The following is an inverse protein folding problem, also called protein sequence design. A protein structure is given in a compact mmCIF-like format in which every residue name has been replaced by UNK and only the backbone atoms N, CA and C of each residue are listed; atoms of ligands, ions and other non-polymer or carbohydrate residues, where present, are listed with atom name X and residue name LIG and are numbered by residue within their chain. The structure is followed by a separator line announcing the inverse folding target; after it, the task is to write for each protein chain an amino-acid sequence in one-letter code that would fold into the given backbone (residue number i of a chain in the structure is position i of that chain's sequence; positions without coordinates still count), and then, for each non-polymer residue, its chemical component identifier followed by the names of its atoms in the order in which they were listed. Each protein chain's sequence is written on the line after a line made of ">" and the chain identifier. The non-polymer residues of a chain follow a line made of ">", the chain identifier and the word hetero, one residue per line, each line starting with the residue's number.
data_IF_966269314459
#
_entry.id   IF_966269314459
#
_cell.length_a   1.000
_cell.length_b   1.000
_cell.length_c   1.000
_cell.angle_alpha   90.00
_cell.angle_beta   90.00
_cell.angle_gamma   90.00
#
_symmetry.space_group_name_H-M   'P 1'
#
loop_
_entity.id
_entity.type
_entity.pdbx_description
1 polymer ?
#
# COMPACT_ATOMS: atom_id res chain seq x y z
N UNK A 1 24.35 -12.03 19.96
CA UNK A 1 23.14 -11.74 19.84
C UNK A 1 22.74 -12.10 18.36
N UNK A 2 23.89 -12.48 17.52
CA UNK A 2 23.33 -13.16 16.28
C UNK A 2 22.47 -14.41 15.77
N UNK A 3 22.37 -15.34 16.86
CA UNK A 3 22.35 -16.72 17.13
C UNK A 3 20.39 -16.13 17.35
N UNK A 4 19.76 -15.81 17.68
CA UNK A 4 18.57 -15.68 17.60
C UNK A 4 17.56 -15.03 16.41
N UNK A 5 18.66 -14.15 15.67
CA UNK A 5 17.95 -13.42 14.51
C UNK A 5 18.10 -14.84 13.17
N UNK A 6 19.30 -15.27 13.15
CA UNK A 6 19.61 -16.31 12.16
C UNK A 6 18.62 -17.25 12.53
N UNK A 7 18.50 -18.14 13.59
CA UNK A 7 17.22 -19.29 13.85
C UNK A 7 16.02 -18.60 13.94
N UNK A 8 15.30 -16.91 13.69
CA UNK A 8 14.50 -16.67 13.49
C UNK A 8 14.16 -16.60 11.89
N UNK A 9 15.36 -16.06 10.74
CA UNK A 9 15.57 -15.83 9.58
C UNK A 9 14.86 -17.58 8.83
N UNK A 10 15.25 -18.59 9.88
CA UNK A 10 15.53 -20.35 9.13
C UNK A 10 13.94 -20.52 9.91
N UNK A 11 13.55 -20.15 10.72
CA UNK A 11 12.08 -20.76 11.05
C UNK A 11 10.87 -20.65 10.09
N UNK A 12 10.34 -21.83 9.92
CA UNK A 12 9.08 -21.81 9.50
C UNK A 12 7.80 -20.64 9.88
N UNK A 13 8.53 -19.37 9.18
CA UNK A 13 7.65 -18.42 9.60
C UNK A 13 6.21 -18.18 8.18
N UNK A 14 5.31 -17.00 8.54
CA UNK A 14 4.34 -16.64 7.97
C UNK A 14 4.97 -16.43 6.19
N UNK A 15 4.10 -17.33 5.49
CA UNK A 15 4.62 -16.37 4.12
C UNK A 15 3.88 -16.15 3.15
N UNK A 16 4.25 -15.14 1.92
CA UNK A 16 3.54 -15.08 0.83
C UNK A 16 3.82 -15.84 -0.19
N UNK A 17 2.53 -15.82 -0.27
CA UNK A 17 2.42 -17.30 -1.98
C UNK A 17 2.62 -16.52 -3.05
N UNK A 18 2.15 -15.45 -3.63
CA UNK A 18 2.23 -15.46 -4.78
C UNK A 18 3.80 -14.65 -5.16
N UNK A 19 4.57 -15.72 -5.11
CA UNK A 19 5.69 -15.44 -5.50
C UNK A 19 5.97 -14.92 -7.08
N UNK A 20 5.59 -14.82 -8.13
CA UNK A 20 5.37 -14.25 -9.45
C UNK A 20 4.62 -12.60 -9.13
N UNK A 21 4.78 -11.92 -8.16
CA UNK A 21 4.22 -10.98 -8.01
C UNK A 21 5.13 -9.91 -8.26
N UNK A 22 6.24 -10.07 -8.36
CA UNK A 22 7.06 -8.84 -8.81
C UNK A 22 7.69 -8.83 -10.98
N UNK A 23 7.46 -10.04 -10.99
CA UNK A 23 7.42 -10.41 -12.69
C UNK A 23 6.09 -9.99 -12.58
N UNK A 24 4.69 -10.42 -12.88
CA UNK A 24 3.78 -9.73 -13.11
C UNK A 24 3.20 -7.94 -13.04
N UNK A 25 3.67 -7.27 -11.74
CA UNK A 25 3.76 -6.17 -11.72
C UNK A 25 4.61 -5.08 -12.51
N UNK A 26 5.92 -6.00 -13.33
CA UNK A 26 6.73 -5.32 -14.38
C UNK A 26 6.06 -5.42 -14.95
N UNK A 27 5.61 -6.54 -15.76
CA UNK A 27 4.87 -7.21 -17.19
C UNK A 27 3.75 -5.99 -17.18
N UNK A 28 2.79 -5.71 -16.25
CA UNK A 28 1.83 -4.93 -16.28
C UNK A 28 2.03 -3.48 -16.32
N UNK A 29 3.33 -3.06 -15.78
CA UNK A 29 4.20 -1.73 -15.79
C UNK A 29 4.29 -1.35 -17.41
N UNK A 30 5.43 -2.14 -17.64
CA UNK A 30 5.79 -2.22 -19.30
C UNK A 30 4.80 -1.63 -20.02
N UNK A 31 3.50 -2.55 -19.89
CA UNK A 31 2.71 -2.44 -21.04
C UNK A 31 1.55 -1.60 -20.32
N UNK A 32 1.41 -1.11 -19.54
CA UNK A 32 0.11 0.25 -19.29
C UNK A 32 1.38 1.37 -19.32
N UNK A 33 2.79 1.60 -19.31
CA UNK A 33 3.22 3.01 -19.40
C UNK A 33 4.04 2.82 -20.97
N UNK A 34 3.77 1.89 -21.73
CA UNK A 34 3.97 1.78 -23.20
C UNK A 34 2.75 2.05 -23.81
N UNK A 35 1.59 1.46 -23.20
CA UNK A 35 0.21 2.06 -23.90
C UNK A 35 0.53 3.81 -23.76
N UNK A 36 0.24 4.06 -22.50
CA UNK A 36 -0.34 5.38 -21.98
C UNK A 36 0.77 6.55 -22.93
N UNK A 37 2.15 6.02 -22.61
CA UNK A 37 3.15 6.85 -23.99
C UNK A 37 2.47 6.82 -25.27
N UNK A 38 1.62 5.67 -25.96
CA UNK A 38 1.70 5.75 -27.31
C UNK A 38 0.19 6.73 -27.86
N UNK A 39 -0.80 6.48 -26.71
CA UNK A 39 -1.83 7.36 -26.46
C UNK A 39 -1.87 8.84 -26.73
N UNK A 40 -1.52 8.77 -25.76
CA UNK A 40 -0.86 10.61 -25.48
C UNK A 40 -0.05 10.96 -26.00
N UNK A 41 0.96 10.41 -27.22
CA UNK A 41 1.81 10.85 -27.77
C UNK A 41 0.89 11.09 -29.32
N UNK A 42 0.23 10.30 -29.66
CA UNK A 42 -0.92 10.64 -30.57
C UNK A 42 -2.14 11.37 -30.34
N UNK A 43 -1.78 12.26 -28.91
CA UNK A 43 -2.91 13.11 -29.28
C UNK A 43 -1.99 14.55 -29.04
N UNK A 44 -0.61 14.20 -29.70
CA UNK A 44 0.42 15.84 -29.47
C UNK A 44 1.16 15.81 -28.22
N UNK A 45 1.23 14.94 -26.62
CA UNK A 45 1.87 15.33 -26.46
C UNK A 45 3.42 14.85 -26.17
N UNK A 46 4.49 15.57 -25.67
CA UNK A 46 5.73 15.05 -25.92
C UNK A 46 6.23 13.84 -24.57
N UNK A 47 6.88 13.36 -24.69
CA UNK A 47 7.84 12.41 -23.67
C UNK A 47 8.19 12.96 -22.30
N UNK A 48 8.25 14.30 -22.56
CA UNK A 48 8.32 15.28 -21.57
C UNK A 48 7.20 15.30 -20.61
N UNK A 49 6.06 15.89 -21.58
CA UNK A 49 4.97 16.11 -20.82
C UNK A 49 4.44 14.75 -20.05
N UNK A 50 4.58 13.77 -20.70
CA UNK A 50 3.39 12.79 -20.47
C UNK A 50 4.38 11.85 -19.08
N UNK A 51 5.66 12.16 -18.96
CA UNK A 51 5.86 11.46 -17.92
C UNK A 51 6.37 12.90 -16.77
N UNK A 52 6.19 14.26 -17.35
CA UNK A 52 6.40 15.44 -16.47
C UNK A 52 4.98 15.17 -14.67
N UNK A 53 5.68 16.06 -14.07
CA UNK A 53 5.09 16.23 -12.40
C UNK A 53 3.55 16.39 -13.15
N UNK A 54 2.75 16.17 -12.57
CA UNK A 54 1.48 16.40 -12.96
C UNK A 54 0.59 15.52 -14.49
N UNK A 55 1.53 14.88 -14.71
CA UNK A 55 1.56 14.38 -16.56
C UNK A 55 0.14 13.20 -16.12
N UNK A 56 0.37 12.87 -17.28
CA UNK A 56 -0.72 11.47 -17.50
C UNK A 56 -0.09 10.14 -16.51
N UNK A 57 0.77 10.06 -16.29
CA UNK A 57 1.37 8.80 -15.65
C UNK A 57 1.25 8.53 -14.65
N UNK A 58 1.71 9.80 -13.87
CA UNK A 58 1.26 10.21 -12.51
C UNK A 58 -0.62 10.09 -11.86
N UNK A 59 -0.96 10.21 -13.32
CA UNK A 59 -2.45 10.36 -13.14
C UNK A 59 -3.26 8.40 -13.37
N UNK A 60 -2.35 7.68 -13.87
CA UNK A 60 -2.46 6.76 -13.90
C UNK A 60 -2.04 5.33 -12.53
N UNK A 61 -0.67 5.95 -12.12
CA UNK A 61 -0.22 5.76 -10.88
C UNK A 61 -1.14 6.40 -9.76
N UNK A 62 -1.62 7.56 -9.69
CA UNK A 62 -2.75 7.94 -8.71
C UNK A 62 -4.36 6.73 -8.67
N UNK A 63 -4.37 6.66 -9.97
CA UNK A 63 -5.56 5.28 -9.73
C UNK A 63 -5.21 4.12 -9.02
N UNK A 64 -4.06 3.86 -9.62
CA UNK A 64 -3.34 2.40 -9.13
C UNK A 64 -3.67 2.20 -7.68
N UNK A 65 -2.68 3.57 -6.81
CA UNK A 65 -2.78 3.85 -5.40
C UNK A 65 -4.40 3.71 -4.73
N UNK A 66 -5.11 4.41 -5.42
CA UNK A 66 -6.76 4.37 -5.14
C UNK A 66 -6.97 3.15 -5.17
N UNK A 67 -7.29 2.55 -6.08
CA UNK A 67 -7.47 1.16 -6.11
C UNK A 67 -6.59 0.13 -4.80
N UNK A 68 -5.68 0.16 -5.07
CA UNK A 68 -4.55 -0.25 -3.88
C UNK A 68 -4.87 -0.26 -2.63
N UNK A 69 -5.86 0.84 -2.26
CA UNK A 69 -6.20 1.72 -0.95
C UNK A 69 -7.70 0.96 -0.75
N UNK A 70 -8.83 1.05 -1.98
CA UNK A 70 -9.67 -0.16 -1.74
C UNK A 70 -9.60 -1.24 -1.42
N UNK A 71 -8.50 -1.48 -2.43
CA UNK A 71 -8.80 -3.29 -2.27
C UNK A 71 -7.76 -4.02 -0.29
N UNK A 72 -7.14 -2.86 0.00
CA UNK A 72 -6.56 -3.26 0.88
C UNK A 72 -7.59 -3.14 1.88
N UNK A 73 -8.09 -2.20 2.32
CA UNK A 73 -9.30 -1.92 3.07
C UNK A 73 -9.94 -2.78 3.05
N UNK A 74 -11.30 -3.26 1.90
CA UNK A 74 -11.45 -4.64 1.96
C UNK A 74 -11.16 -5.49 2.63
N UNK A 75 -9.78 -5.77 2.23
CA UNK A 75 -8.82 -7.37 2.86
C UNK A 75 -8.61 -7.22 4.34
N UNK A 76 -8.59 -5.84 4.83
CA UNK A 76 -8.23 -5.62 6.11
C UNK A 76 -9.63 -6.04 6.56
N UNK A 77 -10.56 -5.55 6.84
CA UNK A 77 -12.35 -5.89 7.08
C UNK A 77 -12.09 -7.38 6.97
N UNK A 78 -12.08 -7.98 5.89
CA UNK A 78 -12.26 -9.60 5.46
C UNK A 78 -10.90 -10.56 5.83
N UNK A 79 -10.52 -10.33 6.92
CA UNK A 79 -9.11 -11.03 6.96
C UNK A 79 -8.95 -10.80 8.97
N UNK A 80 -8.27 -11.89 9.10
CA UNK A 80 -7.47 -12.48 10.74
C UNK A 80 -6.46 -11.40 10.90
N UNK A 81 -5.99 -11.17 12.08
CA UNK A 81 -5.12 -11.04 13.16
C UNK A 81 -3.87 -10.30 11.66
N UNK A 82 -2.88 -11.22 11.93
CA UNK A 82 -1.43 -10.93 11.19
C UNK A 82 -2.18 -10.11 9.35
N UNK A 83 -3.07 -11.27 8.94
CA UNK A 83 -3.71 -11.12 7.06
C UNK A 83 -3.92 -9.28 6.95
N UNK A 84 -5.10 -9.02 8.37
CA UNK A 84 -6.04 -7.67 8.49
C UNK A 84 -4.72 -6.71 9.12
N UNK A 85 -3.26 -6.80 9.53
CA UNK A 85 -2.26 -5.38 10.07
C UNK A 85 -1.71 -5.42 8.83
N UNK A 86 -1.36 -6.43 7.96
CA UNK A 86 -0.61 -6.20 6.49
C UNK A 86 -1.50 -5.84 5.72
N UNK A 87 -2.90 -5.79 5.73
CA UNK A 87 -3.81 -4.89 4.89
C UNK A 87 -3.68 -3.58 5.18
N UNK A 88 -3.71 -3.41 6.53
CA UNK A 88 -3.89 -2.19 7.08
C UNK A 88 -2.70 -1.32 6.68
N UNK A 89 -1.40 -1.89 6.71
CA UNK A 89 -0.29 -1.21 6.13
C UNK A 89 -0.33 -1.17 5.01
N UNK A 90 -0.45 -1.95 4.50
CA UNK A 90 -0.77 -1.94 2.70
C UNK A 90 -1.74 -0.54 2.20
N UNK A 91 -3.32 -0.75 3.06
CA UNK A 91 -3.96 0.73 2.86
C UNK A 91 -3.39 1.89 3.01
N UNK A 92 -2.92 1.91 4.30
CA UNK A 92 -1.89 3.30 4.67
C UNK A 92 -1.00 3.83 3.82
N UNK A 93 -0.08 3.07 3.91
CA UNK A 93 1.07 3.19 2.66
C UNK A 93 0.43 3.51 1.10
N UNK A 94 -0.97 2.66 0.86
CA UNK A 94 -1.33 3.57 -0.84
C UNK A 94 -1.87 4.71 -0.19
N UNK A 95 -2.52 5.27 0.72
CA UNK A 95 -3.09 6.34 0.80
C UNK A 95 -2.28 7.49 1.03
N UNK A 96 -1.23 7.50 1.83
CA UNK A 96 -0.10 7.96 2.07
C UNK A 96 0.71 8.41 0.54
N UNK A 97 1.07 7.59 0.10
CA UNK A 97 1.66 7.64 -1.37
C UNK A 97 0.39 8.25 -2.46
N UNK A 98 -0.44 8.11 -2.67
CA UNK A 98 -1.81 8.59 -3.01
C UNK A 98 -2.30 9.90 -3.06
N UNK A 99 -1.78 10.48 -1.83
CA UNK A 99 -1.56 12.21 -1.34
C UNK A 99 -0.82 12.76 -1.61
N UNK A 100 0.78 11.36 -1.90
CA UNK A 100 1.66 12.82 -2.20
C UNK A 100 1.66 12.64 -4.09
N UNK A 101 0.96 12.22 -4.68
CA UNK A 101 1.10 11.82 -6.38
C UNK A 101 -0.58 13.00 -6.86
N UNK A 102 -0.95 13.47 -5.40
CA UNK A 102 -2.23 14.28 -5.53
C UNK A 102 -1.47 15.50 -5.83
N UNK A 103 -2.08 16.75 -6.89
CA UNK A 103 -1.44 17.58 -7.57
C UNK A 103 -2.26 18.69 -6.05
N UNK A 104 -1.59 19.71 -5.62
CA UNK A 104 -2.15 20.44 -4.85
C UNK A 104 -3.14 21.79 -5.68
N UNK A 105 -4.35 22.13 -5.24
CA UNK A 105 -5.53 23.15 -5.42
C UNK A 105 -4.83 24.13 -5.85
N UNK A 106 -4.70 24.74 -7.22
CA UNK A 106 -4.28 25.81 -7.70
C UNK A 106 -5.50 26.26 -8.93
N UNK A 107 -5.51 27.88 -9.43
CA UNK A 107 -6.64 27.86 -9.86
C UNK A 107 -6.79 27.60 -11.03
N UNK A 108 -5.98 26.61 -11.69
CA UNK A 108 -5.59 25.84 -12.99
C UNK A 108 -5.95 24.64 -12.41
N UNK A 109 -6.16 23.78 -11.56
CA UNK A 109 -6.51 22.81 -11.00
C UNK A 109 -6.98 22.36 -9.87
N UNK A 110 -8.97 22.34 -10.21
CA UNK A 110 -9.72 22.33 -9.16
C UNK A 110 -10.66 21.21 -9.28
N UNK A 111 -10.24 20.51 -9.82
CA UNK A 111 -11.33 19.34 -9.82
C UNK A 111 -10.54 17.88 -9.24
N UNK A 112 -9.04 17.40 -9.60
CA UNK A 112 -8.40 16.40 -9.07
C UNK A 112 -7.49 17.16 -8.31
N UNK A 113 -7.23 17.41 -7.03
CA UNK A 113 -6.18 18.22 -6.37
C UNK A 113 -6.57 17.78 -4.88
N UNK A 114 -5.75 18.18 -3.80
CA UNK A 114 -5.50 18.20 -2.42
C UNK A 114 -5.16 19.67 -2.22
N UNK A 115 -5.81 19.87 -0.93
CA UNK A 115 -5.34 21.27 -0.61
C UNK A 115 -4.22 21.33 0.16
N UNK A 116 -3.35 21.99 0.70
CA UNK A 116 -1.94 22.41 1.19
C UNK A 116 -2.56 22.13 2.69
N UNK A 117 -3.73 22.39 3.21
CA UNK A 117 -3.97 22.25 4.73
C UNK A 117 -4.37 20.45 4.78
N UNK A 118 -5.45 19.93 4.19
CA UNK A 118 -5.78 18.75 3.89
C UNK A 118 -4.59 17.75 4.11
N UNK A 119 -3.66 17.97 2.86
CA UNK A 119 -2.29 17.14 2.61
C UNK A 119 -2.11 16.13 3.89
N UNK A 120 -1.42 17.60 5.19
CA UNK A 120 -0.85 16.64 5.97
C UNK A 120 -1.77 16.28 6.83
N UNK A 121 -2.82 16.70 6.84
CA UNK A 121 -3.97 16.02 8.43
C UNK A 121 -4.10 14.68 7.20
N UNK A 122 -4.40 14.35 6.37
CA UNK A 122 -4.86 12.65 5.61
C UNK A 122 -3.37 11.76 5.62
N UNK A 123 -2.23 12.53 5.40
CA UNK A 123 -0.94 12.03 5.81
C UNK A 123 -0.72 11.31 7.31
N UNK A 124 -1.34 12.74 8.44
CA UNK A 124 -1.50 12.34 9.64
C UNK A 124 -2.29 11.41 10.43
N UNK A 125 -3.01 11.06 9.60
CA UNK A 125 -4.37 10.27 9.83
C UNK A 125 -3.76 8.89 9.65
N UNK A 126 -3.15 8.09 8.42
CA UNK A 126 -2.43 7.31 8.12
C UNK A 126 -1.89 7.14 8.96
N UNK A 127 -1.20 7.79 9.36
CA UNK A 127 0.42 7.59 10.03
C UNK A 127 -0.11 6.78 11.51
N UNK A 128 -1.13 7.90 12.24
CA UNK A 128 -1.60 7.46 13.59
C UNK A 128 -2.34 6.22 13.55
N UNK A 129 -3.71 5.82 12.24
CA UNK A 129 -4.03 4.49 12.30
C UNK A 129 -2.89 3.32 12.18
N UNK A 130 -2.07 3.64 11.54
CA UNK A 130 -1.32 2.29 11.59
C UNK A 130 -0.48 2.45 12.70
N UNK A 131 0.25 3.63 13.21
CA UNK A 131 0.32 3.16 14.62
C UNK A 131 -0.33 2.73 15.94
N UNK A 132 -1.52 2.98 15.65
CA UNK A 132 -2.38 2.46 16.60
C UNK A 132 -2.17 1.01 16.35
N UNK A 133 -2.82 0.58 14.52
CA UNK A 133 -2.86 -0.71 14.38
C UNK A 133 -1.37 -1.88 15.08
N UNK A 134 -0.38 -1.07 14.72
CA UNK A 134 0.42 -1.57 15.05
C UNK A 134 0.73 -1.95 16.96
N UNK A 135 0.39 -0.99 17.61
CA UNK A 135 0.14 -1.48 18.89
C UNK A 135 -0.52 -2.29 19.53
N UNK A 136 -1.44 -1.78 18.74
CA UNK A 136 -3.31 -3.29 19.27
C UNK A 136 -2.69 -4.54 18.68
N UNK A 137 -1.73 -4.88 17.56
CA UNK A 137 -1.03 -5.81 17.35
C UNK A 137 -0.28 -6.41 17.84
N UNK A 138 0.51 -5.86 18.60
CA UNK A 138 1.87 -6.25 19.54
C UNK A 138 1.07 -6.11 21.14
N UNK A 139 0.32 -5.98 21.39
CA UNK A 139 -0.16 -5.93 22.51
C UNK A 139 -0.97 -7.14 22.91
N UNK A 140 -1.85 -6.98 21.73
CA UNK A 140 -2.72 -8.70 21.83
C UNK A 140 -1.87 -9.83 21.06
N UNK A 141 -0.81 -9.67 20.42
CA UNK A 141 -0.11 -10.74 19.90
C UNK A 141 1.06 -10.56 20.22
N UNK A 142 1.29 -10.59 21.36
CA UNK A 142 2.89 -10.77 21.82
C UNK A 142 4.52 -11.78 20.44
N UNK A 143 4.92 -10.73 20.17
CA UNK A 143 5.98 -11.26 18.87
C UNK A 143 5.32 -11.35 17.80
N UNK A 144 4.23 -9.90 17.39
CA UNK A 144 2.75 -9.82 16.47
C UNK A 144 4.35 -9.08 15.69
N UNK A 145 5.11 -8.39 15.63
CA UNK A 145 5.80 -7.75 14.77
C UNK A 145 6.86 -8.92 14.18
N UNK A 146 7.38 -9.66 15.17
CA UNK A 146 8.39 -9.89 14.40
C UNK A 146 7.80 -11.40 13.44
N UNK A 147 6.52 -11.30 13.43
CA UNK A 147 5.82 -12.45 12.51
C UNK A 147 5.53 -11.62 10.91
N UNK A 148 5.00 -10.47 11.30
CA UNK A 148 5.14 -9.44 10.21
C UNK A 148 6.12 -8.84 9.46
N UNK A 149 6.97 -8.81 10.20
CA UNK A 149 8.50 -8.29 9.33
C UNK A 149 9.17 -9.19 8.89
N UNK A 150 8.90 -10.78 8.99
CA UNK A 150 9.71 -11.87 8.92
C UNK A 150 9.75 -11.60 6.97
N UNK A 151 11.24 -11.83 6.60
CA UNK A 151 11.30 -11.32 5.26
C UNK A 151 9.88 -12.54 3.97
N UNK A 152 10.08 -13.86 4.27
CA UNK A 152 9.35 -14.71 3.67
C UNK A 152 7.81 -13.95 3.41
N UNK A 153 7.32 -13.00 4.37
CA UNK A 153 5.60 -12.44 4.61
C UNK A 153 5.91 -11.18 3.83
N UNK A 154 7.13 -10.47 4.24
CA UNK A 154 6.99 -8.86 3.99
C UNK A 154 8.15 -8.21 3.11
N UNK A 155 8.36 -9.92 1.94
CA UNK A 155 9.65 -9.05 0.80
C UNK A 155 8.15 -8.84 0.04
N UNK A 156 7.34 -8.43 -0.35
CA UNK A 156 6.55 -7.36 -1.63
C UNK A 156 6.83 -6.25 -1.13
N UNK A 157 6.21 -5.96 0.36
CA UNK A 157 6.42 -4.52 0.79
C UNK A 157 8.16 -4.20 0.52
N UNK A 158 8.94 -4.87 1.29
CA UNK A 158 10.38 -4.75 1.43
C UNK A 158 10.77 -4.06 -0.45
N UNK A 159 10.63 -4.79 -1.13
CA UNK A 159 10.38 -4.95 -2.28
C UNK A 159 10.10 -3.49 -3.13
N UNK A 160 8.93 -2.36 -2.21
CA UNK A 160 8.40 -1.70 -2.93
C UNK A 160 8.71 -0.93 -2.47
N UNK A 161 9.75 -0.60 -0.85
CA UNK A 161 10.43 0.25 -0.22
C UNK A 161 11.44 0.11 -0.99
N UNK A 162 12.31 -0.59 -1.55
CA UNK A 162 13.40 -0.50 -2.38
C UNK A 162 13.32 0.48 -3.32
N UNK A 163 12.60 -0.25 -4.37
CA UNK A 163 12.27 0.32 -5.71
C UNK A 163 11.83 1.65 -5.56
N UNK A 164 11.00 2.47 -4.50
CA UNK A 164 10.73 3.83 -4.65
C UNK A 164 11.82 4.52 -4.04
N UNK A 165 12.55 3.76 -3.33
CA UNK A 165 13.91 4.27 -2.63
C UNK A 165 14.87 4.42 -4.10
N UNK A 166 14.85 3.49 -5.02
CA UNK A 166 15.62 4.03 -5.80
C UNK A 166 14.96 4.76 -7.19
N UNK A 167 13.62 5.01 -7.20
CA UNK A 167 12.93 6.59 -7.51
C UNK A 167 13.41 7.51 -6.83
N UNK A 168 13.69 7.73 -5.86
CA UNK A 168 14.07 9.01 -5.19
C UNK A 168 15.48 9.15 -5.81
N UNK A 169 16.45 8.42 -6.07
CA UNK A 169 17.68 8.26 -6.18
C UNK A 169 17.45 9.08 -7.54
N UNK A 170 16.69 8.52 -8.82
CA UNK A 170 16.68 8.62 -9.97
C UNK A 170 15.97 10.58 -10.12
N UNK A 171 14.93 11.07 -9.20
CA UNK A 171 14.55 12.54 -8.71
C UNK A 171 16.03 13.11 -8.90
N UNK A 172 17.25 12.61 -7.61
CA UNK A 172 18.15 13.00 -7.61
C UNK A 172 19.18 13.51 -8.84
N UNK A 173 18.97 12.72 -9.93
CA UNK A 173 19.55 12.83 -11.02
C UNK A 173 19.02 13.57 -12.08
N UNK A 174 17.67 14.05 -11.87
CA UNK A 174 16.89 14.84 -12.84
C UNK A 174 16.58 13.87 -14.14
N UNK A 175 16.23 12.42 -14.03
CA UNK A 175 15.84 11.45 -14.63
C UNK A 175 14.60 11.33 -14.16
N UNK A 176 13.55 12.01 -15.06
CA UNK A 176 12.17 12.55 -14.90
C UNK A 176 11.47 10.62 -15.15
N UNK A 177 11.67 10.38 -16.67
CA UNK A 177 11.12 9.34 -17.12
C UNK A 177 11.42 7.70 -16.57
N UNK A 178 12.88 7.96 -15.64
CA UNK A 178 13.44 6.78 -15.17
C UNK A 178 12.83 6.56 -13.84
N UNK A 179 12.48 7.96 -12.73
CA UNK A 179 11.56 8.38 -11.92
C UNK A 179 10.10 7.81 -11.87
N UNK A 180 9.27 8.08 -13.01
CA UNK A 180 7.95 7.87 -12.95
C UNK A 180 7.64 6.30 -13.09
N UNK A 181 8.58 5.82 -14.27
CA UNK A 181 8.99 4.47 -14.54
C UNK A 181 8.88 3.70 -13.07
N UNK A 182 9.75 3.77 -12.22
CA UNK A 182 10.09 3.18 -11.05
C UNK A 182 9.05 3.24 -10.41
N UNK A 183 8.67 4.32 -9.88
CA UNK A 183 7.35 4.74 -9.23
C UNK A 183 5.82 3.71 -9.44
N UNK A 184 5.82 3.73 -11.09
CA UNK A 184 4.54 3.01 -11.16
C UNK A 184 4.68 1.74 -11.09
N UNK A 185 5.90 0.89 -11.24
CA UNK A 185 6.26 -0.49 -11.04
C UNK A 185 6.35 -0.68 -9.25
N UNK A 186 7.01 0.09 -8.37
CA UNK A 186 6.77 0.13 -7.21
C UNK A 186 4.69 0.08 -6.60
N UNK A 187 4.23 1.10 -6.82
CA UNK A 187 3.12 0.77 -6.84
C UNK A 187 2.05 -0.52 -7.81
N UNK A 188 2.64 -0.76 -8.37
CA UNK A 188 2.35 -1.87 -9.42
C UNK A 188 2.17 -3.18 -8.27
N UNK A 189 2.99 -3.35 -7.95
CA UNK A 189 3.43 -4.19 -6.59
C UNK A 189 2.71 -3.98 -5.44
N UNK A 190 2.39 -2.82 -5.20
CA UNK A 190 1.23 -2.74 -3.89
C UNK A 190 0.05 -2.93 -4.26
N UNK A 191 -0.24 -2.29 -5.48
CA UNK A 191 -1.58 -3.03 -6.30
C UNK A 191 -2.21 -4.10 -6.43
N UNK A 192 -0.74 -5.32 -7.02
CA UNK A 192 -1.17 -6.87 -7.13
C UNK A 192 -1.17 -7.33 -5.86
N UNK A 193 -0.36 -6.95 -4.67
CA UNK A 193 -0.22 -7.27 -3.52
C UNK A 193 -1.72 -7.19 -2.72
N UNK A 194 -2.10 -5.93 -2.70
CA UNK A 194 -3.96 -5.51 -2.40
C UNK A 194 -4.85 -6.48 -3.08
N UNK A 195 -4.86 -6.53 -4.27
CA UNK A 195 -5.61 -7.91 -5.02
C UNK A 195 -5.78 -8.87 -4.23
N UNK A 196 -4.45 -9.58 -4.22
CA UNK A 196 -4.35 -10.66 -3.49
C UNK A 196 -4.65 -11.13 -1.78
N UNK A 197 -4.07 -9.81 -1.44
CA UNK A 197 -4.53 -10.13 0.06
C UNK A 197 -6.17 -10.12 0.19
N UNK A 198 -7.00 -9.25 -0.90
CA UNK A 198 -8.21 -9.24 -0.77
C UNK A 198 -8.60 -10.57 -1.08
N UNK A 199 -8.01 -11.32 -2.37
CA UNK A 199 -9.04 -12.56 -2.68
C UNK A 199 -8.41 -13.25 -1.52
N UNK A 200 -7.24 -13.55 -0.72
CA UNK A 200 -7.02 -13.98 0.17
C UNK A 200 -7.84 -14.30 1.60
N UNK A 201 -8.89 -12.91 1.59
CA UNK A 201 -9.76 -12.06 2.40
C UNK A 201 -10.89 -13.53 2.46
N UNK A 202 -11.43 -13.33 0.86
CA UNK A 202 -12.56 -14.21 0.70
C UNK A 202 -12.07 -15.78 0.92
N UNK A 203 -10.93 -16.16 1.11
CA UNK A 203 -10.61 -17.36 1.59
C UNK A 203 -10.68 -17.72 3.10
N UNK A 204 -10.71 -16.72 3.97
CA UNK A 204 -10.94 -16.81 5.24
C UNK A 204 -12.44 -16.81 5.72
N UNK A 205 -12.94 -17.75 5.72
CA UNK A 205 -14.48 -17.34 6.25
C UNK A 205 -14.41 -16.80 7.68
N UNK A 206 -15.02 -15.31 7.60
CA UNK A 206 -15.40 -14.29 8.74
C UNK A 206 -16.77 -13.90 8.78
N UNK A 207 -17.45 -13.94 9.72
CA UNK A 207 -18.40 -13.27 10.21
C UNK A 207 -18.44 -12.03 9.16
N UNK A 208 -19.64 -11.41 9.35
CA UNK A 208 -20.14 -10.44 8.82
C UNK A 208 -19.65 -9.29 9.82
N UNK A 209 -19.07 -8.28 9.40
CA UNK A 209 -18.64 -6.93 10.75
C UNK A 209 -19.32 -7.01 11.91
N UNK A 210 -20.74 -6.59 11.03
CA UNK A 210 -21.78 -5.89 12.21
C UNK A 210 -22.39 -7.07 13.07
N UNK A 211 -21.88 -8.04 12.92
CA UNK A 211 -22.12 -9.05 13.88
C UNK A 211 -20.79 -9.26 15.18
N UNK A 212 -19.55 -9.09 14.03
CA UNK A 212 -18.08 -9.15 15.01
C UNK A 212 -18.03 -7.88 16.09
N UNK A 213 -18.73 -6.79 15.34
CA UNK A 213 -18.81 -5.37 16.26
C UNK A 213 -19.68 -5.30 16.99
N UNK A 214 -20.93 -6.26 17.46
CA UNK A 214 -21.72 -6.22 18.45
C UNK A 214 -21.04 -7.35 19.26
N UNK A 215 -20.46 -8.41 19.22
CA UNK A 215 -19.73 -9.10 20.10
C UNK A 215 -18.61 -8.64 20.93
N UNK A 216 -17.74 -7.50 20.33
CA UNK A 216 -16.90 -7.23 21.05
C UNK A 216 -17.39 -6.10 21.69
N UNK A 217 -18.04 -4.79 21.39
CA UNK A 217 -18.95 -4.26 22.17
C UNK A 217 -19.83 -4.94 23.52
N UNK A 218 -20.03 -5.99 23.37
CA UNK A 218 -20.95 -6.81 24.56
C UNK A 218 -19.87 -7.14 25.64
N UNK A 219 -18.86 -8.15 24.74
CA UNK A 219 -17.96 -8.33 25.84
C UNK A 219 -17.13 -6.99 26.21
N UNK A 220 -17.18 -5.67 25.59
CA UNK A 220 -16.43 -4.44 26.39
C UNK A 220 -17.17 -4.30 27.36
N UNK A 221 -19.05 -4.15 27.12
CA UNK A 221 -19.67 -3.46 28.15
C UNK A 221 -19.67 -4.74 29.16
N UNK A 222 -19.48 -5.85 29.31
CA UNK A 222 -19.27 -7.00 30.31
C UNK A 222 -18.01 -7.07 31.35
N UNK A 223 -17.14 -6.19 31.04
CA UNK A 223 -15.79 -6.05 31.26
C UNK A 223 -16.05 -4.42 32.06
N UNK A 224 -16.89 -3.67 31.45
CA UNK A 224 -17.28 -2.26 32.36
C UNK A 224 -18.07 -2.13 33.73
N UNK A 225 -19.23 -3.27 33.49
CA UNK A 225 -19.74 -3.65 34.69
C UNK A 225 -20.21 -4.78 35.45
N UNK A 226 -18.85 -5.91 35.19
CA UNK A 226 -18.27 -6.10 36.40
C UNK A 226 -17.16 -6.07 37.26
N UNK A 227 -16.51 -4.81 36.50
CA UNK A 227 -15.48 -4.19 37.62
C UNK A 227 -16.41 -2.95 37.87
#
# INVERSE_FOLDING_TARGET
>A
MLMPILTWMRSSGPTWHYKRIWLDALIITLCLNVLAWMVFSKMGMTTYDIFNEDGPIEDIQSASLAITALFAVMAALGTRILARFVAITTASISIVFFMREMPICRDNVTVYCVSKTWLPIIIGAAALILLIATIVFEYRHRGGLLRAIHPRLSWPLALVAGVLACSQLAEHFDIVVMEESIESYGFMILTLSSIWLFRFSRTQHLPPLRTRAKASLHKVKHVFLHH
#
